data_IF_310534220764
#
_entry.id   IF_310534220764
#
_cell.length_a   1.000
_cell.length_b   1.000
_cell.length_c   1.000
_cell.angle_alpha   90.00
_cell.angle_beta   90.00
_cell.angle_gamma   90.00
#
_symmetry.space_group_name_H-M   'P 1'
#
loop_
_entity.id
_entity.type
_entity.pdbx_description
1 polymer ?
#
# COMPACT_ATOMS: atom_id res chain seq x y z
N UNK A 1 -24.57 -4.27 11.53
CA UNK A 1 -26.37 -3.86 12.06
C UNK A 1 -25.96 -3.71 13.60
N UNK A 2 -26.85 -2.24 14.00
CA UNK A 2 -27.00 -1.98 15.71
C UNK A 2 -25.72 -1.08 16.51
N UNK A 3 -25.30 -0.59 15.56
CA UNK A 3 -23.83 0.08 16.24
C UNK A 3 -24.12 1.98 16.06
N UNK A 4 -25.04 2.42 15.03
CA UNK A 4 -26.16 3.49 15.22
C UNK A 4 -26.90 3.37 14.55
N UNK A 5 -28.14 4.17 14.93
CA UNK A 5 -29.75 3.69 13.91
C UNK A 5 -30.02 4.34 12.98
N UNK A 6 -29.26 5.71 12.81
CA UNK A 6 -29.11 5.88 11.60
C UNK A 6 -28.56 5.13 10.31
N UNK A 7 -28.03 3.87 10.69
CA UNK A 7 -27.49 2.74 9.86
C UNK A 7 -28.24 1.74 9.97
N UNK A 8 -29.76 1.81 10.49
CA UNK A 8 -30.50 0.62 10.66
C UNK A 8 -31.05 0.30 9.40
N UNK A 9 -31.53 -1.07 8.90
CA UNK A 9 -32.00 -1.60 6.89
C UNK A 9 -33.68 -0.36 6.49
N UNK A 10 -33.91 0.14 7.71
CA UNK A 10 -35.24 1.00 7.49
C UNK A 10 -34.84 2.28 7.19
N UNK A 11 -33.42 2.43 7.84
CA UNK A 11 -32.99 4.25 7.09
C UNK A 11 -32.57 4.03 5.25
N UNK A 12 -33.37 4.78 4.73
CA UNK A 12 -33.29 4.26 3.14
C UNK A 12 -32.19 5.89 2.72
N UNK A 13 -32.01 6.42 3.63
CA UNK A 13 -31.61 8.23 3.58
C UNK A 13 -30.27 8.46 4.31
N UNK A 14 -29.77 6.99 4.49
CA UNK A 14 -28.74 7.27 5.68
C UNK A 14 -27.63 8.12 5.38
N UNK A 15 -27.16 8.34 4.11
CA UNK A 15 -26.10 8.99 3.77
C UNK A 15 -26.37 10.20 3.52
N UNK A 16 -27.96 11.14 3.81
CA UNK A 16 -27.83 11.94 3.67
C UNK A 16 -28.75 12.98 5.61
N UNK A 17 -28.78 11.77 6.18
CA UNK A 17 -28.67 12.05 8.08
C UNK A 17 -27.49 12.62 8.58
N UNK A 18 -27.79 13.63 9.14
CA UNK A 18 -26.40 14.22 10.36
C UNK A 18 -26.28 12.87 11.07
N UNK A 19 -25.05 12.75 11.44
CA UNK A 19 -24.29 11.34 12.47
C UNK A 19 -23.16 12.23 12.76
N UNK A 20 -23.71 12.87 14.07
CA UNK A 20 -23.06 13.62 15.11
C UNK A 20 -22.50 12.44 16.23
N UNK A 21 -21.47 12.05 15.67
CA UNK A 21 -20.11 11.17 16.46
C UNK A 21 -19.52 12.33 17.22
N UNK A 22 -19.77 12.68 18.13
CA UNK A 22 -18.53 13.36 18.41
C UNK A 22 -19.24 14.53 19.02
N UNK A 23 -18.20 15.84 19.61
CA UNK A 23 -19.02 17.33 19.62
C UNK A 23 -19.10 18.27 18.54
N UNK A 24 -18.01 18.08 17.13
CA UNK A 24 -18.21 18.55 16.37
C UNK A 24 -19.48 18.46 15.27
N UNK A 25 -20.34 19.16 15.33
CA UNK A 25 -21.79 19.45 14.65
C UNK A 25 -21.64 19.66 12.86
N UNK A 26 -22.43 18.80 12.02
CA UNK A 26 -22.07 19.04 10.68
C UNK A 26 -21.77 17.82 10.31
N UNK A 27 -21.48 16.44 10.70
CA UNK A 27 -21.28 15.17 9.77
C UNK A 27 -22.18 14.67 9.16
N UNK A 28 -22.67 14.76 8.09
CA UNK A 28 -23.70 13.84 7.40
C UNK A 28 -23.04 12.45 7.60
N UNK A 29 -23.68 11.37 7.23
CA UNK A 29 -23.89 10.07 7.10
C UNK A 29 -22.32 9.77 5.84
N UNK A 30 -22.49 10.61 4.69
CA UNK A 30 -21.77 10.37 3.46
C UNK A 30 -20.46 11.05 3.44
N UNK A 31 -20.15 11.68 4.60
CA UNK A 31 -18.63 11.91 5.16
C UNK A 31 -18.13 10.77 5.43
N UNK A 32 -18.18 9.69 5.81
CA UNK A 32 -18.34 8.53 6.84
C UNK A 32 -17.63 7.17 5.84
N UNK A 33 -16.80 6.18 6.00
CA UNK A 33 -16.68 5.34 5.43
C UNK A 33 -16.47 3.99 6.05
N UNK A 34 -16.48 2.61 5.77
CA UNK A 34 -16.11 1.63 6.45
C UNK A 34 -14.98 1.35 6.68
N UNK A 35 -14.59 0.69 7.66
CA UNK A 35 -13.02 0.67 7.85
C UNK A 35 -12.66 -0.58 6.69
N UNK A 36 -10.84 -0.43 6.43
CA UNK A 36 -10.53 -1.78 5.66
C UNK A 36 -10.08 -2.28 6.61
N UNK A 37 -9.68 -3.70 5.47
CA UNK A 37 -8.80 -4.46 5.94
C UNK A 37 -7.09 -4.72 6.58
N UNK A 38 -6.99 -5.74 7.51
CA UNK A 38 -5.72 -5.88 7.52
C UNK A 38 -5.31 -7.22 7.14
N UNK A 39 -4.19 -7.60 6.62
CA UNK A 39 -3.95 -8.58 6.04
C UNK A 39 -2.60 -9.66 6.31
N UNK A 40 -2.16 -10.48 6.82
CA UNK A 40 -1.37 -11.02 7.70
C UNK A 40 -0.58 -12.04 7.20
N UNK A 41 1.20 -11.56 6.61
CA UNK A 41 1.85 -13.11 6.00
C UNK A 41 2.33 -13.94 7.38
N UNK A 42 1.34 -14.88 7.15
CA UNK A 42 1.39 -15.81 8.48
C UNK A 42 1.83 -17.46 7.57
N UNK A 43 2.76 -17.79 8.06
CA UNK A 43 3.54 -19.09 7.36
C UNK A 43 2.31 -20.45 7.56
N UNK A 44 1.48 -20.34 8.65
CA UNK A 44 0.62 -21.09 9.17
C UNK A 44 -0.45 -20.57 9.66
N UNK A 45 -1.66 -21.52 9.51
CA UNK A 45 -3.36 -20.88 9.60
C UNK A 45 -3.34 -21.27 11.01
N UNK A 46 -2.43 -20.48 12.08
CA UNK A 46 -2.14 -20.99 13.92
C UNK A 46 -2.56 -19.93 14.26
N UNK A 47 -2.97 -19.56 15.42
CA UNK A 47 -3.22 -18.41 15.75
C UNK A 47 -2.10 -17.67 17.05
N UNK A 48 -0.57 -19.22 16.86
CA UNK A 48 0.58 -18.99 17.19
C UNK A 48 1.69 -17.89 16.13
N UNK A 49 1.03 -18.55 14.80
CA UNK A 49 1.92 -18.09 13.48
C UNK A 49 1.63 -17.05 13.34
N UNK A 50 -0.20 -16.50 13.63
CA UNK A 50 -0.71 -15.13 12.83
C UNK A 50 -0.16 -14.13 13.78
N UNK A 51 -0.06 -14.39 15.49
CA UNK A 51 0.30 -13.44 16.06
C UNK A 51 1.79 -13.17 15.82
N UNK A 52 2.43 -13.79 15.58
CA UNK A 52 4.09 -14.39 14.98
C UNK A 52 4.18 -13.03 13.82
N UNK A 53 3.02 -13.56 13.24
CA UNK A 53 3.57 -12.67 11.88
C UNK A 53 2.79 -11.27 12.28
N UNK A 54 2.46 -10.66 13.10
CA UNK A 54 2.03 -9.30 13.10
C UNK A 54 2.76 -8.60 14.04
N UNK A 55 3.83 -9.84 14.95
CA UNK A 55 4.60 -8.77 15.81
C UNK A 55 5.77 -9.15 14.82
N UNK A 56 6.37 -9.48 14.25
CA UNK A 56 7.38 -9.61 13.24
C UNK A 56 6.99 -7.99 11.87
N UNK A 57 5.66 -7.57 11.87
CA UNK A 57 5.20 -6.31 11.02
C UNK A 57 4.92 -6.98 9.66
N UNK A 58 4.85 -8.59 9.55
CA UNK A 58 4.45 -8.62 7.59
C UNK A 58 3.21 -8.78 7.51
N UNK A 59 2.89 -7.23 7.68
CA UNK A 59 1.11 -7.36 7.34
C UNK A 59 1.02 -6.10 6.54
N UNK A 60 -0.03 -5.69 5.94
CA UNK A 60 -0.17 -4.64 5.23
C UNK A 60 -2.23 -4.47 5.20
N UNK A 61 -2.72 -3.36 4.92
CA UNK A 61 -3.78 -2.82 5.13
C UNK A 61 -4.71 -2.59 3.93
N UNK A 62 -5.79 -2.74 3.10
CA UNK A 62 -6.37 -2.06 2.50
C UNK A 62 -7.40 -1.19 2.91
N UNK A 63 -8.29 0.05 1.80
CA UNK A 63 -8.82 0.80 2.40
C UNK A 63 -10.61 0.45 1.83
N UNK A 64 -10.37 -1.24 1.55
CA UNK A 64 -11.47 -1.67 1.24
C UNK A 64 -11.84 -3.02 0.71
N UNK A 65 -11.07 -3.55 -0.34
CA UNK A 65 -10.82 -4.67 -1.32
C UNK A 65 -9.97 -5.72 -0.79
N UNK A 66 -9.80 -6.96 -0.77
CA UNK A 66 -8.85 -7.73 -0.66
C UNK A 66 -7.92 -7.77 -1.55
N UNK A 67 -7.28 -6.76 -1.53
CA UNK A 67 -5.99 -6.85 -2.61
C UNK A 67 -4.72 -7.92 -1.69
N UNK A 68 -4.52 -8.57 -2.65
CA UNK A 68 -3.15 -9.09 -2.65
C UNK A 68 -1.87 -8.90 -2.42
N UNK A 69 -0.72 -8.38 -1.41
CA UNK A 69 0.34 -7.41 -2.14
C UNK A 69 1.10 -8.00 -0.94
N UNK A 70 2.52 -7.82 -1.55
CA UNK A 70 3.95 -8.53 -0.36
C UNK A 70 5.09 -7.64 -1.63
N UNK A 71 5.53 -7.39 -0.66
CA UNK A 71 6.75 -6.51 -0.86
C UNK A 71 8.44 -6.98 0.05
N UNK A 72 9.04 -7.58 -1.12
CA UNK A 72 10.51 -7.68 -0.35
C UNK A 72 11.53 -6.52 -0.44
N UNK A 73 12.76 -6.44 0.42
CA UNK A 73 13.72 -5.25 -0.01
C UNK A 73 14.83 -6.18 0.07
N UNK A 74 16.12 -6.24 -0.70
CA UNK A 74 17.17 -6.41 -1.00
C UNK A 74 17.97 -5.84 -1.67
N UNK A 75 18.70 -6.91 -2.04
CA UNK A 75 20.12 -5.92 -3.10
C UNK A 75 20.32 -6.73 -4.06
N UNK A 76 20.19 -6.58 -5.61
CA UNK A 76 20.45 -6.74 -6.81
C UNK A 76 19.18 -7.84 -7.35
N UNK A 77 18.16 -7.72 -6.83
CA UNK A 77 17.22 -8.14 -7.41
C UNK A 77 16.78 -8.45 -9.34
N UNK A 78 16.25 -9.31 -9.60
CA UNK A 78 16.27 -8.89 -10.76
C UNK A 78 14.50 -9.26 -11.36
N UNK A 79 14.09 -8.88 -12.76
CA UNK A 79 12.45 -9.36 -13.17
C UNK A 79 12.15 -10.63 -13.21
N UNK A 80 13.64 -11.82 -13.44
CA UNK A 80 13.71 -12.96 -14.06
C UNK A 80 13.07 -13.64 -12.86
N UNK A 81 13.11 -13.20 -11.86
CA UNK A 81 12.97 -13.98 -10.28
C UNK A 81 11.05 -14.29 -10.66
N UNK A 82 10.46 -13.93 -11.00
CA UNK A 82 9.42 -14.19 -11.03
C UNK A 82 8.94 -14.68 -11.52
N UNK A 83 9.48 -15.79 -12.76
CA UNK A 83 9.46 -16.93 -13.12
C UNK A 83 9.71 -18.19 -12.69
N UNK A 84 10.53 -18.07 -11.36
CA UNK A 84 10.39 -19.28 -10.50
C UNK A 84 9.35 -18.92 -8.96
N UNK A 85 10.27 -19.34 -8.14
CA UNK A 85 9.34 -19.34 -6.79
C UNK A 85 10.01 -17.73 -5.87
N UNK A 86 9.49 -16.60 -6.76
CA UNK A 86 10.07 -15.75 -5.88
C UNK A 86 9.52 -15.11 -4.98
N UNK A 87 9.10 -15.63 -4.23
CA UNK A 87 8.24 -15.86 -2.80
C UNK A 87 9.71 -16.41 -2.01
N UNK A 88 10.10 -17.48 -2.31
CA UNK A 88 11.02 -18.08 -1.45
C UNK A 88 12.33 -17.14 -1.94
N UNK A 89 12.44 -16.92 -2.77
CA UNK A 89 14.01 -15.95 -3.41
C UNK A 89 13.35 -14.75 -2.47
N UNK A 90 12.36 -14.43 -2.45
CA UNK A 90 12.59 -12.68 -1.72
C UNK A 90 13.00 -13.07 -0.55
N UNK A 91 12.09 -13.79 0.73
CA UNK A 91 12.85 -14.57 1.76
C UNK A 91 13.88 -14.95 2.01
N UNK A 92 14.83 -15.46 1.23
CA UNK A 92 16.40 -15.94 0.77
C UNK A 92 17.35 -14.53 0.91
N UNK A 93 16.98 -14.15 0.02
CA UNK A 93 18.08 -13.11 -0.79
C UNK A 93 17.55 -11.44 0.32
N UNK A 94 16.44 -10.86 0.65
CA UNK A 94 16.30 -10.09 1.20
C UNK A 94 15.42 -9.94 2.27
N UNK A 95 14.72 -8.80 2.97
CA UNK A 95 13.73 -9.20 3.99
C UNK A 95 12.19 -8.82 3.35
N UNK A 96 11.43 -9.38 4.17
CA UNK A 96 9.51 -8.87 3.93
C UNK A 96 9.44 -7.59 4.05
N UNK A 97 8.06 -6.71 4.32
CA UNK A 97 7.48 -5.84 4.34
C UNK A 97 7.38 -6.34 6.13
N UNK A 98 8.01 -5.01 6.53
CA UNK A 98 7.90 -4.79 8.02
C UNK A 98 9.44 -5.11 8.81
N UNK A 99 10.37 -5.82 7.82
CA UNK A 99 11.39 -6.05 8.26
C UNK A 99 12.59 -4.87 8.01
N UNK A 100 13.84 -5.40 8.86
CA UNK A 100 14.81 -4.16 8.65
C UNK A 100 15.67 -4.40 7.62
N UNK A 101 16.28 -3.70 6.57
CA UNK A 101 17.51 -4.17 5.43
C UNK A 101 18.57 -3.94 6.26
N UNK A 102 20.01 -4.20 6.37
CA UNK A 102 20.92 -3.37 6.58
C UNK A 102 21.82 -2.44 4.94
N UNK A 103 21.94 -1.58 5.21
CA UNK A 103 22.16 -0.88 4.05
C UNK A 103 23.92 -1.56 4.00
N UNK A 104 24.12 -1.85 2.94
CA UNK A 104 25.39 -2.36 2.61
C UNK A 104 25.97 -1.50 1.59
N UNK A 105 26.31 0.11 1.27
CA UNK A 105 26.89 1.06 0.69
C UNK A 105 26.05 0.91 -1.13
N UNK A 106 24.70 -0.10 -1.32
CA UNK A 106 24.37 0.31 -2.52
C UNK A 106 23.07 -0.26 -2.89
N UNK A 107 22.11 0.61 -3.65
CA UNK A 107 20.80 1.06 -3.77
C UNK A 107 20.13 -0.28 -3.51
N UNK A 108 19.30 -0.30 -2.27
CA UNK A 108 18.14 -1.15 -2.06
C UNK A 108 17.33 -1.66 -3.59
N UNK A 109 17.18 -2.38 -3.57
CA UNK A 109 16.07 -2.98 -4.78
C UNK A 109 14.53 -3.47 -3.82
N UNK A 110 13.79 -3.31 -4.33
CA UNK A 110 12.34 -4.17 -4.15
C UNK A 110 11.47 -4.79 -4.83
N UNK A 111 11.25 -5.97 -4.49
CA UNK A 111 10.21 -6.84 -5.53
C UNK A 111 9.36 -6.80 -4.75
N UNK A 112 7.81 -6.23 -5.68
CA UNK A 112 6.42 -5.97 -5.87
C UNK A 112 5.95 -6.88 -6.48
N UNK A 113 4.75 -7.17 -5.55
CA UNK A 113 3.47 -8.11 -6.33
C UNK A 113 2.43 -7.47 -5.94
N UNK A 114 1.48 -7.39 -6.50
CA UNK A 114 0.24 -6.65 -5.98
C UNK A 114 -1.05 -7.22 -7.15
N UNK A 115 -2.05 -8.01 -6.47
CA UNK A 115 -2.79 -8.64 -7.25
C UNK A 115 -4.54 -8.18 -6.82
N UNK A 116 -5.19 -7.83 -7.42
CA UNK A 116 -6.47 -7.21 -7.56
C UNK A 116 -7.14 -8.30 -6.51
N UNK A 117 -7.84 -7.35 -5.61
CA UNK A 117 -9.49 -7.90 -5.12
C UNK A 117 -10.07 -9.29 -6.40
N UNK A 118 -10.15 -10.65 -6.57
CA UNK A 118 -11.14 -11.06 -7.10
C UNK A 118 -12.30 -10.86 -7.67
N UNK A 119 -12.77 -10.07 -6.78
CA UNK A 119 -14.00 -9.73 -7.04
C UNK A 119 -14.50 -8.07 -6.86
N UNK A 120 -13.13 -7.77 -7.30
CA UNK A 120 -12.91 -6.19 -7.35
C UNK A 120 -12.35 -5.65 -8.76
N UNK A 121 -11.83 -4.24 -8.74
CA UNK A 121 -11.54 -3.56 -9.57
C UNK A 121 -9.99 -3.53 -10.18
N UNK A 122 -9.52 -3.48 -11.22
CA UNK A 122 -8.31 -4.07 -11.90
C UNK A 122 -7.38 -2.59 -11.12
N UNK A 123 -6.15 -2.91 -10.84
CA UNK A 123 -5.07 -2.03 -10.47
C UNK A 123 -4.63 -0.95 -11.62
N UNK A 124 -4.29 0.11 -11.09
CA UNK A 124 -4.31 1.26 -11.51
C UNK A 124 -2.74 1.24 -11.56
N UNK A 125 -2.04 1.17 -10.74
CA UNK A 125 -0.74 1.62 -10.26
C UNK A 125 -0.21 1.00 -8.80
N UNK A 126 1.50 0.86 -8.99
CA UNK A 126 2.11 0.71 -8.04
C UNK A 126 2.98 1.48 -7.32
N UNK A 127 2.93 2.10 -6.01
CA UNK A 127 3.85 3.24 -5.49
C UNK A 127 5.05 3.29 -4.76
N UNK A 128 5.92 3.50 -4.73
CA UNK A 128 7.07 3.30 -3.70
C UNK A 128 6.87 4.42 -2.74
N UNK A 129 6.64 4.41 -1.54
CA UNK A 129 6.81 5.95 -1.04
C UNK A 129 8.04 5.77 0.04
N UNK A 130 9.03 6.49 0.07
CA UNK A 130 10.26 6.52 0.24
C UNK A 130 10.37 7.96 1.27
N UNK A 131 10.44 7.35 2.81
CA UNK A 131 10.78 8.39 3.55
C UNK A 131 12.14 8.35 4.19
N UNK A 132 13.09 9.17 4.32
CA UNK A 132 14.20 9.76 5.23
C UNK A 132 13.87 10.61 5.90
N UNK A 133 15.11 10.67 6.60
CA UNK A 133 15.57 11.96 7.43
C UNK A 133 17.13 12.71 7.08
N UNK A 134 16.97 13.64 6.55
CA UNK A 134 17.66 14.80 5.99
C UNK A 134 19.01 14.63 7.24
N UNK A 135 20.24 15.05 6.65
CA UNK A 135 21.80 15.50 7.78
C UNK A 135 21.36 16.32 8.33
N UNK A 136 20.10 17.73 7.95
CA UNK A 136 19.36 18.56 9.16
C UNK A 136 18.71 18.23 10.34
N UNK A 137 18.28 16.81 10.66
CA UNK A 137 17.50 16.37 10.68
C UNK A 137 15.64 16.67 10.57
N UNK A 138 15.69 17.15 9.31
CA UNK A 138 14.48 17.15 8.97
C UNK A 138 13.87 15.84 7.99
N UNK A 139 12.27 15.92 7.78
CA UNK A 139 12.08 14.85 6.82
C UNK A 139 12.08 14.81 5.63
N UNK A 140 12.11 14.43 4.63
CA UNK A 140 11.80 14.43 3.64
C UNK A 140 11.02 13.11 2.93
N UNK A 141 10.14 12.92 2.34
CA UNK A 141 9.29 11.94 1.45
C UNK A 141 9.28 12.29 0.21
N UNK A 142 9.39 11.20 -0.97
CA UNK A 142 9.28 11.10 -2.36
C UNK A 142 8.41 9.75 -2.64
N UNK A 143 7.31 9.71 -3.60
CA UNK A 143 6.85 8.90 -4.39
C UNK A 143 7.15 8.61 -5.47
N UNK A 144 7.32 7.36 -5.81
CA UNK A 144 7.62 6.74 -7.06
C UNK A 144 6.80 5.84 -7.47
N UNK A 145 6.16 6.34 -8.68
CA UNK A 145 4.91 5.25 -9.34
C UNK A 145 6.06 4.39 -10.21
N UNK A 146 6.08 3.24 -9.47
CA UNK A 146 7.15 2.08 -10.00
C UNK A 146 6.50 0.93 -11.69
N UNK A 147 5.39 0.97 -10.85
CA UNK A 147 4.68 -0.01 -12.60
C UNK A 147 3.28 0.30 -12.10
N UNK A 148 2.45 0.47 -13.45
CA UNK A 148 0.98 0.74 -13.62
C UNK A 148 0.24 0.18 -15.29
N UNK A 149 -0.87 0.07 -15.16
CA UNK A 149 -1.31 -0.21 -16.29
C UNK A 149 -1.23 0.08 -17.46
N UNK A 150 -1.31 -0.35 -18.49
CA UNK A 150 -0.88 0.11 -19.80
C UNK A 150 0.26 1.19 -20.30
N UNK A 151 1.12 0.54 -19.65
CA UNK A 151 2.09 1.73 -19.17
C UNK A 151 3.41 1.87 -20.76
N UNK A 152 2.67 0.98 -21.79
CA UNK A 152 2.85 1.69 -23.52
C UNK A 152 2.14 2.80 -23.95
N UNK A 153 0.99 2.83 -23.44
CA UNK A 153 -0.35 4.05 -24.03
C UNK A 153 -0.29 4.64 -22.77
N UNK A 154 -0.16 4.73 -21.61
CA UNK A 154 -0.11 5.93 -20.56
C UNK A 154 1.86 6.37 -20.39
N UNK A 155 2.32 6.66 -21.18
CA UNK A 155 3.48 6.88 -21.17
C UNK A 155 3.83 8.29 -20.16
N UNK A 156 4.53 8.21 -18.84
CA UNK A 156 4.67 9.31 -18.17
C UNK A 156 4.92 10.61 -19.12
N UNK A 157 4.60 11.71 -19.07
CA UNK A 157 4.50 13.39 -18.98
C UNK A 157 4.37 14.12 -17.63
N UNK A 158 5.20 14.89 -18.06
CA UNK A 158 5.69 16.05 -16.83
C UNK A 158 6.04 15.39 -15.58
N UNK A 159 6.57 14.44 -15.24
CA UNK A 159 6.84 13.72 -13.87
C UNK A 159 6.20 13.15 -13.65
N UNK A 160 4.42 12.31 -13.89
CA UNK A 160 3.52 11.99 -13.89
C UNK A 160 2.32 11.15 -14.41
N UNK A 161 2.56 10.03 -14.05
CA UNK A 161 1.31 8.75 -15.02
C UNK A 161 0.12 9.01 -15.10
N UNK A 162 -0.27 9.66 -16.31
CA UNK A 162 -1.39 9.71 -16.72
C UNK A 162 -2.39 9.41 -16.05
N UNK A 163 -3.78 9.83 -15.89
CA UNK A 163 -4.66 9.48 -15.15
C UNK A 163 -5.69 8.06 -16.07
N UNK A 164 -5.67 6.66 -15.37
CA UNK A 164 -6.47 5.52 -16.09
C UNK A 164 -7.43 5.67 -16.37
N UNK A 165 -7.87 6.49 -16.04
CA UNK A 165 -9.85 6.61 -16.84
C UNK A 165 -10.34 6.47 -15.77
N UNK A 166 -11.43 6.60 -15.89
CA UNK A 166 -13.12 6.54 -15.09
C UNK A 166 -14.37 5.53 -15.89
N UNK A 167 -14.18 4.28 -15.55
CA UNK A 167 -15.44 3.31 -16.00
C UNK A 167 -16.42 3.09 -15.18
N UNK A 168 -16.81 4.25 -14.16
CA UNK A 168 -17.86 4.07 -13.17
C UNK A 168 -19.21 4.38 -13.77
N UNK A 169 -20.01 3.91 -14.15
CA UNK A 169 -21.43 4.20 -14.16
C UNK A 169 -22.15 4.90 -13.25
N UNK A 170 -22.82 5.88 -12.67
CA UNK A 170 -22.77 6.63 -11.97
C UNK A 170 -24.87 6.19 -11.70
N UNK A 171 -25.03 6.03 -12.46
CA UNK A 171 -26.69 5.66 -12.84
C UNK A 171 -27.13 4.37 -12.23
N UNK A 172 -25.95 3.16 -12.22
CA UNK A 172 -26.29 2.00 -11.95
C UNK A 172 -25.71 1.55 -10.35
N UNK A 173 -25.07 2.23 -10.23
CA UNK A 173 -23.50 2.53 -9.03
C UNK A 173 -22.95 1.32 -9.57
N UNK A 174 -21.98 0.85 -10.74
CA UNK A 174 -21.28 -0.17 -11.63
C UNK A 174 -20.28 0.51 -11.99
N UNK A 175 -19.29 -0.45 -12.72
CA UNK A 175 -18.08 -0.34 -13.05
C UNK A 175 -17.89 -1.24 -14.13
N UNK A 176 -17.08 -1.05 -14.88
CA UNK A 176 -16.05 -2.05 -15.84
C UNK A 176 -14.56 -2.04 -15.57
N UNK A 177 -14.14 -3.56 -15.73
CA UNK A 177 -12.65 -3.67 -15.73
C UNK A 177 -12.31 -3.61 -17.23
N UNK A 178 -12.31 -2.97 -18.06
CA UNK A 178 -12.22 -2.44 -19.24
C UNK A 178 -10.31 -1.87 -19.30
N UNK A 179 -10.53 -1.59 -18.31
CA UNK A 179 -8.93 -0.58 -17.86
C UNK A 179 -7.89 -1.17 -16.77
N UNK A 180 -7.06 -0.78 -16.68
CA UNK A 180 -6.80 -1.41 -15.29
C UNK A 180 -5.61 -3.00 -15.82
N UNK A 181 -5.10 -3.27 -14.06
CA UNK A 181 -3.95 -4.67 -14.62
C UNK A 181 -4.89 -5.45 -13.91
N UNK A 182 -5.09 -6.90 -13.86
CA UNK A 182 -5.58 -7.71 -12.95
C UNK A 182 -4.32 -8.10 -11.58
N UNK A 183 -3.00 -8.15 -12.58
CA UNK A 183 -1.42 -7.96 -11.60
C UNK A 183 -0.77 -6.87 -12.71
N UNK A 184 0.17 -6.66 -11.04
CA UNK A 184 1.12 -5.78 -11.11
C UNK A 184 2.30 -6.23 -10.33
N UNK A 185 3.92 -6.58 -11.22
CA UNK A 185 4.87 -6.89 -10.40
C UNK A 185 6.19 -6.36 -11.19
N UNK A 186 6.85 -5.90 -10.38
CA UNK A 186 7.62 -5.08 -10.77
C UNK A 186 9.58 -5.81 -9.66
N UNK A 187 10.26 -5.45 -9.87
CA UNK A 187 11.72 -5.00 -9.62
C UNK A 187 12.16 -3.33 -9.62
N UNK A 188 12.11 -2.96 -8.80
CA UNK A 188 12.05 -1.69 -8.35
C UNK A 188 13.66 -0.97 -7.55
N UNK A 189 14.79 -0.31 -7.95
CA UNK A 189 15.68 -0.24 -7.56
C UNK A 189 15.86 1.12 -7.47
N UNK A 190 16.00 1.86 -6.00
CA UNK A 190 16.17 3.17 -5.21
C UNK A 190 17.10 4.28 -6.52
N UNK A 191 16.26 5.04 -7.02
CA UNK A 191 17.28 6.13 -8.08
C UNK A 191 18.12 6.90 -6.92
N UNK A 192 17.42 7.60 -5.76
CA UNK A 192 17.87 8.85 -5.47
C UNK A 192 18.45 8.18 -3.92
N UNK A 193 19.28 6.74 -3.98
CA UNK A 193 19.78 6.18 -3.07
C UNK A 193 21.05 7.46 -2.43
N UNK A 194 21.09 7.22 -1.05
CA UNK A 194 22.07 7.90 -0.43
C UNK A 194 22.49 7.21 0.76
N UNK A 195 24.29 6.83 0.95
CA UNK A 195 24.58 5.98 1.31
C UNK A 195 24.99 6.68 3.09
N UNK A 196 24.34 6.17 3.90
CA UNK A 196 24.36 6.17 5.49
C UNK A 196 22.58 6.69 5.48
N UNK A 197 22.26 6.92 4.40
CA UNK A 197 20.51 7.66 5.26
C UNK A 197 19.69 6.55 5.59
N UNK A 198 19.18 7.34 6.75
CA UNK A 198 17.54 6.16 7.38
C UNK A 198 16.67 6.83 6.74
N UNK A 199 16.39 5.51 6.21
CA UNK A 199 15.23 5.64 5.06
C UNK A 199 14.30 4.69 5.43
N UNK A 200 12.69 4.92 4.93
CA UNK A 200 12.11 3.25 4.89
C UNK A 200 11.34 3.45 3.97
N UNK A 201 10.79 2.14 3.49
CA UNK A 201 9.60 2.45 2.20
C UNK A 201 8.41 1.41 2.18
N UNK A 202 7.71 2.17 1.94
CA UNK A 202 6.49 1.07 1.76
C UNK A 202 5.95 1.03 0.47
N UNK A 203 5.12 0.05 0.39
CA UNK A 203 4.50 -0.07 -1.03
C UNK A 203 2.93 0.74 -0.98
N UNK A 204 2.56 1.43 -1.61
CA UNK A 204 0.97 1.84 -1.84
C UNK A 204 0.69 1.76 -3.45
N UNK A 205 -0.57 0.53 -3.49
CA UNK A 205 -1.06 0.02 -4.55
C UNK A 205 -2.44 1.07 -4.66
N UNK A 206 -3.25 1.10 -6.08
CA UNK A 206 -3.88 1.76 -6.41
C UNK A 206 -4.83 1.57 -7.23
N UNK A 207 -6.03 0.81 -6.96
CA UNK A 207 -7.02 0.36 -8.21
C UNK A 207 -7.61 1.55 -9.01
N UNK A 208 -8.59 0.85 -9.89
CA UNK A 208 -9.46 1.68 -10.82
C UNK A 208 -10.63 2.68 -9.87
N UNK A 209 -11.16 3.95 -10.50
CA UNK A 209 -12.29 4.31 -9.85
C UNK A 209 -13.43 2.96 -9.35
N UNK A 210 -13.71 3.18 -8.53
CA UNK A 210 -15.15 2.35 -7.76
C UNK A 210 -16.07 3.08 -7.15
N UNK A 211 -17.13 2.99 -7.57
CA UNK A 211 -18.53 3.54 -6.81
C UNK A 211 -18.37 3.35 -5.13
N UNK A 212 -18.63 4.13 -4.69
CA UNK A 212 -18.71 4.12 -2.64
C UNK A 212 -20.59 3.70 -2.65
N UNK A 213 -20.36 3.24 -1.17
CA UNK A 213 -21.61 2.94 -0.61
C UNK A 213 -22.40 4.40 -0.93
N UNK A 214 -21.97 5.51 -0.94
CA UNK A 214 -23.24 6.58 -0.89
C UNK A 214 -23.80 6.46 -2.38
N UNK A 215 -22.84 6.43 -3.52
CA UNK A 215 -23.40 5.89 -4.64
C UNK A 215 -24.88 4.90 -4.88
N UNK A 216 -23.87 3.61 -4.29
CA UNK A 216 -25.02 2.10 -4.45
C UNK A 216 -26.20 2.24 -3.83
N UNK A 217 -26.03 3.15 -2.50
CA UNK A 217 -27.50 3.85 -1.55
C UNK A 217 -28.38 4.79 -2.31
N UNK A 218 -27.72 5.87 -3.38
CA UNK A 218 -28.49 6.75 -4.42
C UNK A 218 -29.04 6.09 -5.51
N UNK A 219 -28.69 4.65 -6.29
CA UNK A 219 -29.46 4.00 -6.96
C UNK A 219 -30.32 3.47 -6.11
N UNK A 220 -29.81 2.35 -4.76
CA UNK A 220 -30.79 1.82 -4.59
C UNK A 220 -31.54 2.04 -4.00
N UNK A 221 -32.18 3.28 -3.10
CA UNK A 221 -32.88 4.05 -2.61
C UNK A 221 -33.63 5.35 -3.10
N UNK A 222 -33.03 5.66 -4.46
CA UNK A 222 -33.70 6.48 -5.45
C UNK A 222 -33.90 7.78 -4.46
N UNK A 223 -32.35 8.47 -3.91
CA UNK A 223 -32.20 9.54 -3.20
C UNK A 223 -30.96 10.29 -4.04
N UNK A 224 -31.39 11.30 -4.07
CA UNK A 224 -30.18 12.69 -4.97
C UNK A 224 -29.45 13.04 -3.76
N UNK A 225 -28.62 13.13 -4.44
CA UNK A 225 -27.16 12.96 -3.51
C UNK A 225 -26.41 14.72 -3.91
N UNK A 226 -26.48 15.64 -3.12
CA UNK A 226 -25.73 16.42 -2.54
C UNK A 226 -24.72 16.93 -3.36
N UNK A 227 -24.51 17.52 -4.15
CA UNK A 227 -23.24 17.76 -5.33
C UNK A 227 -22.08 17.17 -4.71
N UNK A 228 -21.27 18.33 -3.51
CA UNK A 228 -20.53 17.57 -3.02
C UNK A 228 -20.43 15.99 -2.32
N UNK A 229 -21.40 15.63 -1.96
CA UNK A 229 -21.45 14.10 -2.18
C UNK A 229 -21.78 13.25 -3.38
N UNK A 230 -21.86 13.59 -4.60
CA UNK A 230 -22.10 12.82 -5.75
C UNK A 230 -20.53 13.37 -6.29
N UNK A 231 -19.62 14.78 -6.23
CA UNK A 231 -18.21 14.20 -6.29
C UNK A 231 -17.26 13.59 -5.45
N UNK A 232 -17.98 12.97 -4.28
CA UNK A 232 -16.90 12.19 -3.50
C UNK A 232 -17.76 10.58 -3.79
N UNK A 233 -18.76 10.43 -4.82
CA UNK A 233 -19.45 9.03 -4.66
C UNK A 233 -18.40 8.22 -5.24
N UNK A 234 -17.58 8.66 -5.84
CA UNK A 234 -16.76 7.60 -6.42
C UNK A 234 -14.79 7.16 -5.87
N UNK A 235 -14.64 6.37 -5.60
CA UNK A 235 -13.51 6.11 -4.91
C UNK A 235 -12.44 5.74 -5.64
N UNK A 236 -10.90 5.99 -5.24
CA UNK A 236 -9.88 4.74 -5.70
C UNK A 236 -9.15 4.42 -4.23
N UNK A 237 -9.54 2.98 -3.98
CA UNK A 237 -9.27 2.46 -3.39
C UNK A 237 -7.58 1.74 -3.27
N UNK A 238 -7.30 1.35 -2.01
CA UNK A 238 -6.02 1.03 -1.95
C UNK A 238 -5.45 0.67 -1.21
N UNK A 239 -3.88 -0.34 -1.09
CA UNK A 239 -3.11 -0.79 0.17
C UNK A 239 -1.91 -0.56 0.41
N UNK A 240 -1.65 -0.71 1.41
CA UNK A 240 -0.41 -0.30 2.40
C UNK A 240 0.06 -1.17 2.67
N UNK A 241 1.20 -1.33 2.21
CA UNK A 241 2.31 -2.22 3.42
C UNK A 241 3.23 -1.56 4.56
N UNK A 242 3.20 -2.58 5.31
CA UNK A 242 4.41 -2.48 6.37
C UNK A 242 5.58 -1.57 5.78
N UNK A 243 6.13 -0.52 6.49
CA UNK A 243 7.67 -0.47 5.96
C UNK A 243 8.34 -1.10 6.01
N UNK A 244 9.66 -1.51 4.83
CA UNK A 244 10.95 -1.81 4.99
C UNK A 244 11.81 -1.07 5.69
N UNK A 245 12.27 -0.84 6.68
CA UNK A 245 13.61 0.05 7.00
C UNK A 245 14.57 -0.43 6.55
N UNK A 246 15.41 1.24 5.98
CA UNK A 246 16.87 0.84 5.92
C UNK A 246 17.63 1.70 6.66
N UNK A 247 18.09 0.63 7.40
CA UNK A 247 19.26 0.79 8.09
C UNK A 247 20.99 1.03 8.04
N UNK A 248 21.03 2.02 8.31
CA UNK A 248 22.74 2.49 8.12
C UNK A 248 23.12 1.42 9.24
N UNK A 249 24.59 0.83 8.03
CA UNK A 249 25.67 0.10 9.15
C UNK A 249 26.12 0.86 10.46
N UNK A 250 26.23 -0.01 11.27
CA UNK A 250 26.27 0.42 12.75
C UNK A 250 27.71 1.16 12.83
N UNK A 251 27.91 2.37 12.80
CA UNK A 251 29.50 2.72 12.93
C UNK A 251 30.51 2.53 14.51
N UNK A 252 29.65 1.53 14.86
CA UNK A 252 30.40 0.52 15.81
C UNK A 252 30.91 -0.98 16.20
N UNK A 253 30.22 -1.84 14.90
CA UNK A 253 31.19 -3.17 15.06
C UNK A 253 32.15 -2.95 14.05
N UNK A 254 33.01 -2.34 13.06
CA UNK A 254 33.94 -2.98 12.23
C UNK A 254 35.07 -2.12 13.54
N UNK A 255 34.91 -1.57 14.52
CA UNK A 255 35.35 -0.60 15.26
C UNK A 255 35.71 -2.01 16.19
N UNK A 256 35.16 -2.77 16.66
CA UNK A 256 34.87 -3.63 17.91
C UNK A 256 35.49 -5.10 17.22
N UNK A 257 35.28 -5.70 16.26
CA UNK A 257 35.62 -6.24 15.09
C UNK A 257 37.22 -5.90 15.06
N UNK A 258 37.47 -4.55 14.80
CA UNK A 258 39.18 -4.43 14.31
C UNK A 258 40.21 -4.67 16.08
N UNK A 259 38.96 -4.09 16.83
CA UNK A 259 39.99 -4.28 18.33
C UNK A 259 40.06 -6.15 18.90
N UNK A 260 39.35 -6.44 18.20
CA UNK A 260 39.51 -8.26 18.54
C UNK A 260 41.00 -8.42 17.54
N UNK A 261 40.70 -8.47 16.66
CA UNK A 261 41.91 -9.27 15.54
C UNK A 261 43.18 -8.60 16.24
N UNK A 262 43.24 -7.09 16.67
CA UNK A 262 44.26 -6.61 17.42
C UNK A 262 44.94 -7.23 18.74
N UNK A 263 44.08 -7.71 19.39
CA UNK A 263 44.02 -8.70 20.74
C UNK A 263 44.51 -9.50 20.49
N UNK A 264 44.27 -10.81 19.33
CA UNK A 264 44.10 -12.28 18.67
C UNK A 264 45.99 -12.16 17.79
N UNK A 265 46.09 -11.01 18.10
CA UNK A 265 47.62 -11.14 16.90
C UNK A 265 48.71 -10.88 17.98
N UNK A 266 48.54 -10.47 19.22
CA UNK A 266 49.93 -10.34 20.34
C UNK A 266 50.01 -10.97 21.25
N UNK A 267 49.09 -12.34 21.18
CA UNK A 267 49.50 -13.31 22.06
C UNK A 267 50.12 -14.62 21.54
#
# INVERSE_FOLDING_TARGET
FGKHTGNEPAVKDRALHSQNLGTRQGRFGWHYLAGGYAAVWARANTRGEIFDAMMRREVYATTGPRMVVRLFGGFGFEDTLFDGDWVEAGYKQGVPMGGSLADKGEAPSFMVSALKDPDGANLDRVQIVKGWVNDDGTTGEKVYDVVWSDMDKRAVAGGKVPAVGDTVDRTKASYTNTIGAAELRTVWTDPDYRKGQKAFYYVRVIEIPTPRWTLYDAVRFGIDLPADAMKDAVAQERAYTSPIWLDPAKAGDDKLAARKSKIRTRG
#
